data_IF_424198734549
#
_entry.id   IF_424198734549
#
_cell.length_a   1.000
_cell.length_b   1.000
_cell.length_c   1.000
_cell.angle_alpha   90.00
_cell.angle_beta   90.00
_cell.angle_gamma   90.00
#
_symmetry.space_group_name_H-M   'P 1'
#
loop_
_entity.id
_entity.type
_entity.pdbx_description
1 polymer ?
#
# COMPACT_ATOMS: atom_id res chain seq x y z
N UNK A 1 15.14 9.80 -20.37
CA UNK A 1 14.23 8.66 -20.65
C UNK A 1 12.72 9.06 -21.24
N UNK A 2 12.32 8.87 -21.89
CA UNK A 2 11.10 9.02 -22.52
C UNK A 2 9.76 8.36 -21.78
N UNK A 3 8.55 9.89 -21.29
CA UNK A 3 8.03 9.10 -20.41
C UNK A 3 8.27 9.49 -18.88
N UNK A 4 9.38 10.04 -18.67
CA UNK A 4 10.28 10.43 -17.35
C UNK A 4 10.78 11.52 -17.43
N UNK A 5 11.97 11.71 -17.95
CA UNK A 5 12.92 12.93 -17.95
C UNK A 5 11.45 14.46 -18.46
N UNK A 6 10.96 14.24 -19.03
CA UNK A 6 9.91 14.94 -19.47
C UNK A 6 8.73 15.20 -18.26
N UNK A 7 8.41 14.60 -17.61
CA UNK A 7 7.62 14.84 -16.33
C UNK A 7 8.20 15.13 -14.87
N UNK A 8 9.54 15.13 -15.18
CA UNK A 8 10.67 15.85 -14.11
C UNK A 8 11.01 17.36 -14.35
N UNK A 9 10.54 17.66 -15.16
CA UNK A 9 11.26 19.37 -15.69
C UNK A 9 10.39 20.42 -14.83
N UNK A 10 11.85 20.64 -13.81
CA UNK A 10 11.61 21.93 -13.21
C UNK A 10 11.09 22.95 -13.71
N UNK A 11 10.64 23.72 -15.33
CA UNK A 11 10.45 24.57 -15.13
C UNK A 11 8.59 24.34 -15.77
N UNK A 12 8.30 23.37 -16.29
CA UNK A 12 7.02 23.08 -16.22
C UNK A 12 6.70 22.99 -14.96
N UNK A 13 7.25 22.41 -14.11
CA UNK A 13 6.83 21.74 -12.52
C UNK A 13 6.43 23.65 -11.48
N UNK A 14 7.33 24.63 -12.01
CA UNK A 14 6.77 25.85 -11.87
C UNK A 14 5.69 26.45 -12.64
N UNK A 15 5.47 26.36 -13.95
CA UNK A 15 4.12 26.67 -14.58
C UNK A 15 3.09 26.20 -14.09
N UNK A 16 3.29 25.21 -13.42
CA UNK A 16 1.74 24.02 -13.35
C UNK A 16 2.08 24.51 -11.43
N UNK A 17 2.76 24.84 -11.32
CA UNK A 17 2.73 25.28 -9.51
C UNK A 17 1.55 26.31 -9.84
N UNK A 18 1.99 27.82 -10.36
CA UNK A 18 1.44 28.85 -11.03
C UNK A 18 -0.13 28.67 -11.15
N UNK A 19 0.13 27.78 -12.25
CA UNK A 19 -2.15 27.01 -12.82
C UNK A 19 -2.31 27.06 -11.41
N UNK A 20 -1.82 26.22 -10.71
CA UNK A 20 -2.66 25.54 -9.63
C UNK A 20 -2.72 26.60 -8.04
N UNK A 21 -2.15 27.82 -8.19
CA UNK A 21 -2.31 28.99 -7.35
C UNK A 21 -3.41 29.59 -7.69
N UNK A 22 -3.56 29.78 -9.36
CA UNK A 22 -4.64 30.59 -10.17
C UNK A 22 -5.64 29.48 -9.94
N UNK A 23 -5.89 28.56 -9.89
CA UNK A 23 -7.47 27.60 -9.60
C UNK A 23 -7.36 27.25 -8.61
N UNK A 24 -6.67 27.44 -7.36
CA UNK A 24 -6.88 27.59 -5.96
C UNK A 24 -7.64 28.72 -5.29
N UNK A 25 -9.30 28.58 -5.29
CA UNK A 25 -9.76 29.46 -4.70
C UNK A 25 -9.02 30.22 -3.11
N UNK A 26 -8.76 31.04 -2.78
CA UNK A 26 -8.07 31.80 -1.69
C UNK A 26 -9.06 31.64 -0.68
N UNK A 27 -10.25 31.26 -0.19
CA UNK A 27 -11.02 31.49 0.61
C UNK A 27 -11.55 29.85 0.97
N UNK A 28 -10.71 29.19 0.43
CA UNK A 28 -11.21 27.43 1.01
C UNK A 28 -9.95 26.76 1.23
N UNK A 29 -9.80 26.00 1.80
CA UNK A 29 -8.25 24.76 2.38
C UNK A 29 -9.26 23.61 1.41
N UNK A 30 -8.77 23.09 0.92
CA UNK A 30 -8.49 21.93 0.16
C UNK A 30 -7.32 20.75 0.39
N UNK A 31 -7.57 19.67 0.88
CA UNK A 31 -7.85 18.40 1.64
C UNK A 31 -7.65 17.68 0.67
N UNK A 32 -6.44 16.96 -0.24
CA UNK A 32 -6.46 15.85 -1.08
C UNK A 32 -5.70 14.21 -0.53
N UNK A 33 -6.37 13.84 -0.21
CA UNK A 33 -5.97 11.98 0.30
C UNK A 33 -5.22 11.22 -1.19
N UNK A 34 -3.74 10.66 -0.66
CA UNK A 34 -3.53 9.78 -1.98
C UNK A 34 -3.21 8.31 -1.15
N UNK A 35 -3.57 7.48 -2.40
CA UNK A 35 -3.46 6.06 -1.84
C UNK A 35 -2.51 4.83 -2.72
N UNK A 36 -1.60 5.36 -2.96
CA UNK A 36 -0.05 4.95 -3.40
C UNK A 36 1.11 5.28 -2.46
N UNK A 37 1.88 4.19 -1.96
CA UNK A 37 2.89 4.52 -1.07
C UNK A 37 4.26 5.09 -2.61
N UNK A 38 3.76 4.65 -3.85
CA UNK A 38 4.87 5.28 -4.70
C UNK A 38 4.28 6.64 -5.02
N UNK A 39 2.93 7.85 -5.08
CA UNK A 39 2.22 9.08 -4.65
C UNK A 39 3.18 9.28 -3.22
N UNK A 40 3.14 8.75 -2.43
CA UNK A 40 3.97 9.51 -1.17
C UNK A 40 5.56 9.24 -1.03
N UNK A 41 5.81 8.76 -1.84
CA UNK A 41 7.31 8.62 -2.07
C UNK A 41 7.77 10.12 -3.15
N UNK A 42 7.06 10.15 -4.23
CA UNK A 42 7.32 11.02 -5.32
C UNK A 42 6.88 12.48 -4.61
N UNK A 43 5.50 12.90 -3.70
CA UNK A 43 5.51 13.84 -2.95
C UNK A 43 6.49 14.43 -2.32
N UNK A 44 7.01 13.80 -1.42
CA UNK A 44 8.19 13.59 -0.64
C UNK A 44 9.69 14.03 -0.99
N UNK A 45 10.20 12.50 -2.26
CA UNK A 45 10.86 12.69 -2.60
C UNK A 45 11.69 14.68 -3.69
N UNK A 46 10.35 14.61 -4.58
CA UNK A 46 10.29 15.91 -5.43
C UNK A 46 9.65 17.08 -4.55
N UNK A 47 9.57 17.47 -3.55
CA UNK A 47 9.09 18.44 -2.80
C UNK A 47 7.68 18.81 -3.45
N UNK A 48 6.89 18.03 -3.91
CA UNK A 48 5.36 18.90 -4.47
C UNK A 48 4.50 19.32 -3.58
N UNK A 49 4.99 19.07 -2.32
CA UNK A 49 3.79 19.85 -1.41
C UNK A 49 4.43 21.47 -0.82
N UNK A 50 5.67 21.60 -1.35
CA UNK A 50 6.42 22.95 -1.08
C UNK A 50 6.06 23.97 -2.15
N UNK A 51 5.59 23.06 -3.23
CA UNK A 51 5.45 23.72 -4.68
C UNK A 51 3.58 24.79 -4.26
N UNK A 52 2.86 23.46 -3.46
CA UNK A 52 1.59 24.51 -4.06
C UNK A 52 1.55 25.44 -2.65
N UNK A 53 0.17 25.67 -2.83
CA UNK A 53 -0.22 27.07 -1.78
C UNK A 53 -0.63 26.79 -1.09
N UNK A 54 -0.63 27.26 0.17
CA UNK A 54 -0.70 27.21 1.56
C UNK A 54 -1.94 26.25 1.61
N UNK A 55 -2.80 26.60 1.38
CA UNK A 55 -4.73 26.45 1.50
C UNK A 55 -4.89 24.92 0.38
N UNK A 56 -3.85 24.29 0.20
CA UNK A 56 -4.10 23.22 -0.47
C UNK A 56 -2.83 21.90 0.28
N UNK A 57 -3.44 21.06 0.76
CA UNK A 57 -2.95 20.15 1.82
C UNK A 57 -3.12 18.69 1.36
N UNK A 58 -1.89 18.10 0.95
CA UNK A 58 -1.48 16.54 1.08
C UNK A 58 -1.60 15.65 2.11
N UNK A 59 -2.82 14.64 1.85
CA UNK A 59 -2.91 13.73 3.57
C UNK A 59 -2.19 12.21 2.74
N UNK A 60 -1.46 11.07 3.50
CA UNK A 60 -1.00 10.64 3.28
C UNK A 60 -2.04 9.42 3.93
N UNK A 61 -3.00 8.31 2.80
CA UNK A 61 -3.32 7.39 3.35
C UNK A 61 -2.85 5.96 3.14
N UNK A 62 -3.73 4.94 3.52
CA UNK A 62 -2.96 3.53 3.68
C UNK A 62 -2.30 2.82 2.18
N UNK A 63 -2.16 3.56 1.60
CA UNK A 63 -1.37 2.63 0.13
C UNK A 63 -0.19 2.24 -0.04
N UNK A 64 0.38 1.45 1.16
CA UNK A 64 1.86 1.23 1.17
C UNK A 64 1.39 -0.10 1.94
N UNK A 65 1.81 -1.46 1.29
CA UNK A 65 1.05 -2.51 1.60
C UNK A 65 1.92 -3.42 2.92
N UNK A 66 3.08 -2.96 3.10
CA UNK A 66 4.03 -3.28 4.10
C UNK A 66 3.66 -2.28 5.62
N UNK A 67 3.00 -1.01 5.13
CA UNK A 67 2.77 -0.57 6.38
C UNK A 67 1.30 -0.97 6.79
N UNK A 68 0.60 -1.51 6.02
CA UNK A 68 -0.85 -1.79 6.73
C UNK A 68 -0.75 -3.28 6.79
N UNK A 69 0.15 -4.33 6.98
CA UNK A 69 0.11 -5.69 7.67
C UNK A 69 0.20 -5.38 8.94
N UNK A 70 -1.18 -6.48 8.98
CA UNK A 70 -0.61 -7.18 10.57
C UNK A 70 -0.07 -7.51 11.56
N UNK A 71 0.16 -6.98 12.38
CA UNK A 71 1.60 -8.06 13.76
C UNK A 71 1.29 -9.95 13.63
N UNK A 72 -0.19 -9.98 13.94
CA UNK A 72 -0.32 -11.51 13.97
C UNK A 72 -0.17 -12.41 12.39
N UNK A 73 0.31 -11.31 10.98
CA UNK A 73 0.74 -11.83 10.30
C UNK A 73 1.96 -12.30 9.90
N UNK A 74 2.93 -11.31 10.68
CA UNK A 74 4.11 -11.25 10.98
C UNK A 74 5.11 -12.33 11.30
N UNK A 75 3.86 -12.69 12.53
CA UNK A 75 4.25 -13.84 13.68
C UNK A 75 4.04 -15.03 12.97
N UNK A 76 2.75 -15.30 12.44
CA UNK A 76 2.50 -16.42 11.89
C UNK A 76 3.64 -17.14 10.99
N UNK A 77 4.85 -15.71 9.92
CA UNK A 77 5.96 -16.11 9.28
C UNK A 77 6.52 -16.50 9.96
N UNK A 78 6.94 -15.61 11.33
CA UNK A 78 8.12 -16.29 11.95
C UNK A 78 7.71 -17.33 12.52
N UNK A 79 6.56 -18.11 12.90
CA UNK A 79 6.85 -19.36 13.37
C UNK A 79 6.49 -20.33 12.32
N UNK A 80 6.06 -19.51 11.31
CA UNK A 80 6.47 -21.01 9.54
C UNK A 80 8.01 -21.46 9.76
N UNK A 81 9.50 -20.32 9.65
CA UNK A 81 10.20 -20.42 9.51
C UNK A 81 10.87 -21.04 10.92
N UNK A 82 10.53 -20.45 12.23
CA UNK A 82 11.52 -21.12 13.65
C UNK A 82 10.68 -22.26 13.99
N UNK A 83 9.45 -22.69 13.88
CA UNK A 83 8.67 -23.70 14.49
C UNK A 83 8.61 -24.98 13.96
N UNK A 84 8.58 -24.12 12.32
CA UNK A 84 7.84 -25.64 11.62
C UNK A 84 8.96 -25.92 10.20
N UNK A 85 10.14 -25.41 10.35
CA UNK A 85 11.15 -25.56 9.65
C UNK A 85 11.06 -25.19 8.42
N UNK A 86 10.26 -23.98 8.17
CA UNK A 86 9.97 -24.20 6.25
C UNK A 86 10.81 -23.05 6.01
N UNK A 87 11.46 -23.23 4.07
CA UNK A 87 12.05 -22.04 3.50
C UNK A 87 10.98 -21.46 3.82
N UNK A 88 10.83 -20.09 4.08
CA UNK A 88 10.56 -18.67 4.23
C UNK A 88 10.85 -17.83 2.94
N UNK A 89 10.23 -17.52 2.39
CA UNK A 89 10.35 -16.68 1.19
C UNK A 89 9.39 -15.60 1.20
N UNK A 90 10.12 -13.96 1.19
CA UNK A 90 9.07 -12.92 0.83
C UNK A 90 9.98 -11.86 0.13
N UNK A 91 9.20 -10.69 0.20
CA UNK A 91 10.02 -9.21 -0.69
C UNK A 91 11.42 -8.31 0.44
N UNK A 92 12.12 -8.13 0.39
CA UNK A 92 13.09 -7.10 1.28
C UNK A 92 12.59 -6.12 2.28
N UNK A 93 11.31 -5.48 1.97
CA UNK A 93 10.95 -4.62 3.10
C UNK A 93 9.93 -5.29 4.21
N UNK A 94 9.53 -6.48 3.64
CA UNK A 94 8.85 -7.38 4.75
C UNK A 94 9.80 -7.85 5.84
N UNK A 95 11.43 -7.97 5.38
CA UNK A 95 12.20 -8.40 6.45
C UNK A 95 11.87 -8.01 7.83
N UNK A 96 11.84 -6.15 7.50
CA UNK A 96 12.18 -5.61 8.63
C UNK A 96 10.57 -5.70 9.75
N UNK A 97 9.76 -5.49 9.57
CA UNK A 97 8.32 -5.38 9.66
C UNK A 97 8.58 -5.84 11.23
N UNK A 98 8.39 -4.50 11.85
CA UNK A 98 7.96 -4.76 13.43
C UNK A 98 6.95 -6.23 13.62
N UNK A 99 7.27 -7.46 14.40
CA UNK A 99 6.13 -8.10 15.11
C UNK A 99 6.13 -8.05 16.57
N UNK A 100 5.77 -9.14 17.29
CA UNK A 100 5.48 -9.19 18.52
C UNK A 100 7.26 -9.27 18.98
N UNK A 101 7.30 -9.51 20.42
CA UNK A 101 8.29 -9.37 21.23
C UNK A 101 9.83 -8.52 20.53
N UNK A 102 9.45 -7.52 19.97
CA UNK A 102 10.41 -6.73 19.21
C UNK A 102 11.04 -7.56 17.93
N UNK A 103 10.33 -8.20 17.59
CA UNK A 103 11.05 -9.77 16.79
C UNK A 103 10.75 -8.92 15.08
N UNK A 104 11.14 -9.26 14.16
CA UNK A 104 11.34 -9.24 12.88
C UNK A 104 11.34 -10.97 11.98
N UNK A 105 10.86 -10.39 10.72
CA UNK A 105 11.84 -11.50 9.77
C UNK A 105 13.31 -11.61 9.83
N UNK A 106 13.71 -10.82 9.98
CA UNK A 106 15.28 -10.46 10.15
C UNK A 106 16.07 -10.85 11.33
N UNK A 107 15.16 -10.70 12.53
CA UNK A 107 15.77 -11.12 13.80
C UNK A 107 15.77 -12.79 13.76
N UNK A 108 14.12 -13.15 12.87
CA UNK A 108 14.25 -14.54 13.03
C UNK A 108 14.70 -15.34 12.33
N UNK A 109 15.34 -14.90 11.16
CA UNK A 109 16.58 -15.38 10.50
C UNK A 109 17.84 -15.52 11.40
N UNK A 110 18.44 -14.71 11.94
CA UNK A 110 19.76 -14.64 13.13
C UNK A 110 18.86 -15.56 14.24
N UNK A 111 18.20 -16.17 14.36
CA UNK A 111 17.92 -17.26 15.22
C UNK A 111 17.47 -18.77 14.62
N UNK A 112 18.53 -18.92 13.23
CA UNK A 112 18.25 -20.01 12.74
C UNK A 112 17.13 -20.19 11.80
N UNK A 113 15.87 -19.23 11.51
CA UNK A 113 14.97 -19.42 10.64
C UNK A 113 15.45 -19.44 8.97
N UNK A 114 15.03 -20.32 8.21
CA UNK A 114 15.54 -20.45 6.83
C UNK A 114 14.48 -19.27 6.21
N UNK A 115 15.18 -17.83 6.14
CA UNK A 115 14.51 -16.89 5.70
C UNK A 115 15.12 -16.58 4.40
N UNK A 116 14.55 -16.11 3.61
CA UNK A 116 15.11 -15.61 2.15
C UNK A 116 14.41 -14.80 1.29
N UNK A 117 15.08 -13.82 0.99
CA UNK A 117 14.47 -12.79 0.43
C UNK A 117 14.89 -12.86 -1.40
N UNK A 118 13.72 -12.71 -1.78
CA UNK A 118 12.89 -13.08 -3.11
C UNK A 118 12.40 -11.65 -4.54
N UNK A 119 12.68 -11.60 -5.72
CA UNK A 119 12.43 -10.42 -6.27
C UNK A 119 11.11 -10.71 -6.80
N UNK A 120 11.12 -12.01 -6.96
CA UNK A 120 9.46 -12.48 -7.80
C UNK A 120 8.77 -14.00 -6.86
N UNK A 121 7.55 -13.82 -7.15
CA UNK A 121 6.84 -14.91 -6.73
C UNK A 121 7.34 -16.76 -7.41
N UNK A 122 7.50 -16.25 -8.56
CA UNK A 122 8.58 -17.14 -9.31
C UNK A 122 9.68 -17.94 -9.19
N UNK A 123 10.62 -17.15 -7.92
CA UNK A 123 11.63 -17.34 -7.22
C UNK A 123 11.41 -18.27 -6.19
N UNK A 124 10.53 -18.10 -5.58
CA UNK A 124 9.78 -19.02 -4.17
C UNK A 124 9.49 -20.70 -5.07
N UNK A 125 9.09 -20.40 -6.19
CA UNK A 125 8.41 -21.72 -6.85
C UNK A 125 9.77 -22.33 -7.55
N UNK A 126 10.76 -21.44 -8.22
CA UNK A 126 12.06 -22.33 -8.47
C UNK A 126 12.57 -22.70 -7.26
N UNK A 127 12.98 -22.13 -6.23
CA UNK A 127 13.25 -22.85 -4.86
C UNK A 127 12.81 -24.08 -4.45
N UNK A 128 11.23 -24.28 -4.52
CA UNK A 128 10.75 -25.27 -4.29
C UNK A 128 11.20 -26.64 -4.91
N UNK A 129 11.32 -25.94 -6.41
CA UNK A 129 11.68 -27.12 -7.50
C UNK A 129 12.67 -27.54 -7.09
N UNK A 130 13.74 -26.66 -7.01
CA UNK A 130 15.21 -26.90 -6.49
C UNK A 130 15.45 -27.80 -5.02
N UNK A 131 14.21 -27.46 -4.86
CA UNK A 131 14.79 -28.59 -2.84
C UNK A 131 13.63 -28.89 -2.40
N UNK A 132 13.22 -30.65 -3.54
CA UNK A 132 12.04 -31.37 -3.27
C UNK A 132 11.81 -31.99 -1.64
N UNK A 133 13.37 -31.57 -0.79
CA UNK A 133 12.73 -32.40 0.23
C UNK A 133 12.94 -31.32 1.55
N UNK A 134 12.45 -29.90 0.71
CA UNK A 134 12.18 -28.81 2.11
C UNK A 134 10.76 -28.02 1.64
N UNK A 135 10.03 -27.83 2.47
CA UNK A 135 9.01 -26.62 2.42
C UNK A 135 9.16 -25.50 2.39
N UNK A 136 8.56 -25.12 1.22
CA UNK A 136 8.84 -23.30 0.83
C UNK A 136 7.44 -23.03 1.05
N UNK A 137 7.64 -21.75 2.22
CA UNK A 137 6.16 -20.98 2.06
C UNK A 137 6.63 -19.40 1.27
N UNK A 138 6.21 -19.03 0.58
CA UNK A 138 5.94 -17.61 -0.50
C UNK A 138 5.21 -16.33 0.76
N UNK A 139 5.74 -16.05 1.63
CA UNK A 139 4.91 -14.81 2.32
C UNK A 139 4.61 -13.64 1.40
N UNK A 140 2.99 -13.61 0.92
CA UNK A 140 2.36 -13.13 0.13
C UNK A 140 1.97 -11.93 0.42
N UNK A 141 2.54 -10.50 -0.20
CA UNK A 141 2.17 -9.35 0.84
C UNK A 141 1.82 -8.47 -0.64
N UNK A 142 0.98 -7.47 -0.33
CA UNK A 142 0.59 -6.54 -1.57
C UNK A 142 -0.81 -6.46 -2.26
N UNK A 143 -0.59 -5.57 -2.77
CA UNK A 143 -2.09 -4.93 -3.31
C UNK A 143 -3.10 -5.52 -4.55
N UNK A 144 -3.24 -4.85 -4.81
CA UNK A 144 -4.16 -5.69 -6.52
C UNK A 144 -2.53 -5.91 -7.63
N UNK A 145 -1.58 -4.69 -7.57
CA UNK A 145 -0.53 -5.49 -8.40
C UNK A 145 0.13 -6.37 -8.37
N UNK A 146 0.68 -7.25 -7.20
CA UNK A 146 1.37 -8.05 -6.40
C UNK A 146 0.62 -9.31 -6.43
N UNK A 147 -0.77 -9.16 -6.96
CA UNK A 147 -1.87 -10.53 -6.72
C UNK A 147 -1.32 -11.47 -8.19
N UNK A 148 -1.64 -10.66 -9.24
CA UNK A 148 -1.41 -11.51 -10.28
C UNK A 148 -0.18 -12.59 -10.39
N UNK A 149 0.97 -11.51 -10.04
CA UNK A 149 2.26 -12.53 -10.03
C UNK A 149 1.94 -13.77 -9.09
N UNK A 150 1.47 -13.62 -8.05
CA UNK A 150 0.91 -15.03 -7.15
C UNK A 150 0.27 -15.55 -7.71
N UNK A 151 -0.83 -15.41 -8.49
CA UNK A 151 -1.71 -16.23 -9.04
C UNK A 151 -0.45 -17.01 -10.04
N UNK A 152 -0.14 -16.44 -11.01
CA UNK A 152 1.21 -17.16 -11.86
C UNK A 152 1.68 -18.01 -11.11
N UNK A 153 2.27 -18.09 -10.03
CA UNK A 153 3.47 -18.56 -9.15
C UNK A 153 2.25 -20.13 -8.68
N UNK A 154 0.95 -19.72 -8.50
CA UNK A 154 0.31 -20.97 -8.19
C UNK A 154 -0.20 -22.24 -8.77
N UNK A 155 -0.43 -21.13 -10.04
CA UNK A 155 -0.70 -22.64 -11.04
C UNK A 155 0.77 -23.18 -11.86
N UNK A 156 1.95 -22.37 -11.72
CA UNK A 156 2.98 -22.72 -11.96
C UNK A 156 3.10 -24.11 -11.32
N UNK A 157 3.26 -23.90 -10.04
CA UNK A 157 3.34 -24.66 -8.81
C UNK A 157 2.69 -26.27 -9.29
N UNK A 158 1.01 -26.16 -9.58
CA UNK A 158 0.11 -27.04 -9.72
C UNK A 158 0.37 -27.61 -11.06
N UNK A 159 1.07 -27.12 -12.23
CA UNK A 159 1.24 -27.30 -13.28
C UNK A 159 2.59 -28.15 -13.53
N UNK A 160 3.23 -27.93 -12.30
CA UNK A 160 4.31 -28.59 -12.06
C UNK A 160 4.57 -30.07 -11.32
N UNK A 161 3.37 -29.94 -10.78
CA UNK A 161 3.02 -30.79 -9.51
C UNK A 161 3.75 -31.17 -7.97
N UNK A 162 4.15 -29.80 -7.94
CA UNK A 162 5.02 -29.36 -6.69
C UNK A 162 3.97 -29.25 -5.40
N UNK A 163 4.41 -30.52 -4.45
CA UNK A 163 3.80 -30.77 -3.11
C UNK A 163 4.41 -30.05 -1.77
N UNK A 164 5.37 -29.42 -1.94
CA UNK A 164 6.38 -28.23 -1.16
C UNK A 164 6.69 -26.88 -1.58
N UNK A 165 5.46 -26.25 -2.19
CA UNK A 165 4.95 -24.97 -2.25
C UNK A 165 4.18 -25.23 -1.79
N UNK A 166 3.73 -23.74 -0.94
CA UNK A 166 2.57 -23.22 -1.04
C UNK A 166 2.80 -21.23 0.05
N UNK A 167 1.55 -20.80 -0.37
CA UNK A 167 2.08 -19.21 0.05
C UNK A 167 1.05 -18.80 1.26
N UNK A 168 1.53 -18.13 2.30
CA UNK A 168 1.11 -17.55 3.09
C UNK A 168 0.65 -15.98 2.50
N UNK A 169 -1.16 -15.98 2.08
CA UNK A 169 -2.11 -15.10 1.45
C UNK A 169 -2.18 -13.75 2.23
N UNK A 170 -1.73 -13.01 2.20
CA UNK A 170 -1.39 -11.50 2.74
C UNK A 170 -2.19 -10.10 1.44
N UNK A 171 -2.74 -10.37 0.55
CA UNK A 171 -2.85 -9.66 -0.51
C UNK A 171 -4.16 -9.09 -0.08
N UNK A 172 -4.23 -7.41 0.01
CA UNK A 172 -5.15 -6.80 0.39
C UNK A 172 -5.56 -5.53 -0.99
N UNK A 173 -7.26 -4.80 -0.73
CA UNK A 173 -7.65 -4.56 -1.83
C UNK A 173 -7.92 -3.00 -1.61
N UNK A 174 -7.41 -2.29 -2.28
CA UNK A 174 -7.34 -0.81 -2.26
C UNK A 174 -8.85 -0.52 -2.55
N UNK A 175 -9.73 -0.10 -3.11
CA UNK A 175 -11.20 0.05 -2.47
C UNK A 175 -11.85 -0.29 -1.53
N UNK A 176 -11.46 -1.16 -0.62
CA UNK A 176 -11.89 -1.26 0.85
C UNK A 176 -11.20 -0.53 1.71
N UNK A 177 -9.80 -0.18 1.72
CA UNK A 177 -9.23 0.91 2.53
C UNK A 177 -10.01 2.37 2.45
N UNK A 178 -10.20 2.72 0.91
CA UNK A 178 -11.00 3.90 0.41
C UNK A 178 -11.91 4.23 1.75
N UNK A 179 -13.15 3.20 1.29
CA UNK A 179 -14.19 2.93 2.09
C UNK A 179 -14.54 2.84 3.94
N UNK A 180 -13.21 2.06 4.04
CA UNK A 180 -12.69 2.11 5.72
C UNK A 180 -12.68 3.92 5.91
N UNK A 181 -11.99 4.56 5.66
CA UNK A 181 -11.44 5.84 5.90
C UNK A 181 -12.90 6.78 5.27
N UNK A 182 -13.13 6.91 4.59
CA UNK A 182 -14.91 7.35 3.91
C UNK A 182 -15.83 7.48 5.22
N UNK A 183 -15.90 6.02 5.69
CA UNK A 183 -16.58 5.54 6.61
C UNK A 183 -16.20 6.06 8.26
N UNK A 184 -15.03 6.16 8.35
CA UNK A 184 -14.36 6.34 9.64
C UNK A 184 -15.15 7.93 10.57
N UNK A 185 -15.35 7.66 11.86
CA UNK A 185 -15.95 8.71 12.32
C UNK A 185 -15.07 9.81 12.31
N UNK A 186 -13.23 9.99 12.11
CA UNK A 186 -12.99 11.10 11.72
C UNK A 186 -13.23 11.99 10.52
N UNK A 187 -13.65 11.42 9.31
CA UNK A 187 -14.14 11.67 8.21
C UNK A 187 -15.50 12.48 8.47
N UNK A 188 -16.83 11.44 8.72
CA UNK A 188 -17.80 11.40 8.75
C UNK A 188 -18.55 11.80 9.65
N UNK A 189 -18.16 11.93 10.81
CA UNK A 189 -19.03 12.05 12.18
C UNK A 189 -18.59 13.32 12.78
N UNK A 190 -17.24 13.52 12.59
CA UNK A 190 -16.43 14.29 13.55
C UNK A 190 -15.95 15.83 12.38
N UNK A 191 -15.82 15.09 11.38
CA UNK A 191 -15.35 15.98 10.60
C UNK A 191 -13.59 16.69 10.68
N UNK A 192 -13.41 15.92 11.21
CA UNK A 192 -11.60 16.58 12.04
C UNK A 192 -10.77 16.07 10.74
N UNK A 193 -11.37 15.33 9.90
CA UNK A 193 -10.27 14.99 9.10
C UNK A 193 -10.91 15.38 7.37
N UNK A 194 -10.71 16.84 7.20
CA UNK A 194 -11.56 16.90 5.95
C UNK A 194 -10.66 16.13 4.78
N UNK A 195 -11.86 15.82 3.90
CA UNK A 195 -11.40 14.94 2.44
C UNK A 195 -12.32 15.84 1.56
N UNK A 196 -11.52 16.02 0.65
CA UNK A 196 -12.03 16.71 -0.32
C UNK A 196 -12.09 16.31 -1.79
N UNK A 197 -11.30 15.54 -2.24
CA UNK A 197 -11.19 14.45 -2.78
C UNK A 197 -9.50 13.06 -2.64
N UNK A 198 -9.68 12.16 -3.86
CA UNK A 198 -8.15 11.82 -3.77
C UNK A 198 -7.74 11.31 -5.28
N UNK A 199 -5.86 11.25 -4.87
CA UNK A 199 -5.34 10.83 -6.06
C UNK A 199 -5.53 9.76 -5.61
N UNK A 200 -6.23 8.57 -6.64
CA UNK A 200 -5.85 7.39 -7.16
C UNK A 200 -4.88 6.58 -7.52
N UNK A 201 -4.76 5.25 -6.74
CA UNK A 201 -3.63 4.46 -6.86
C UNK A 201 -3.03 4.14 -8.32
N UNK A 202 -1.86 5.00 -8.72
CA UNK A 202 -1.67 3.94 -10.26
C UNK A 202 -0.79 2.71 -10.89
N UNK A 203 -0.90 2.26 -9.54
CA UNK A 203 -0.10 0.83 -9.63
C UNK A 203 -1.63 -0.33 -9.65
N UNK A 204 -2.42 0.22 -8.43
CA UNK A 204 -3.36 -0.44 -8.26
C UNK A 204 -4.46 -0.51 -10.14
N UNK A 205 -4.65 0.66 -10.47
CA UNK A 205 -5.20 1.30 -11.46
C UNK A 205 -5.19 0.65 -12.73
N UNK A 206 -3.59 0.20 -12.51
CA UNK A 206 -3.23 -0.56 -14.07
C UNK A 206 -3.58 -2.02 -14.12
N UNK A 207 -4.08 -2.83 -12.98
CA UNK A 207 -5.26 -3.85 -13.01
C UNK A 207 -5.92 -3.95 -12.84
N UNK A 208 -7.05 -2.90 -11.95
CA UNK A 208 -8.12 -2.56 -11.59
C UNK A 208 -9.15 -1.78 -12.78
N UNK A 209 -8.26 -0.97 -13.54
CA UNK A 209 -9.29 0.65 -13.99
C UNK A 209 -9.46 1.26 -13.21
N UNK A 210 -9.92 2.13 -13.75
CA UNK A 210 -10.88 3.55 -13.14
C UNK A 210 -12.07 3.37 -12.55
N UNK A 211 -12.85 2.24 -13.33
CA UNK A 211 -14.30 1.93 -12.83
C UNK A 211 -14.26 1.74 -11.41
N UNK A 212 -13.66 0.85 -10.76
CA UNK A 212 -13.71 0.66 -9.29
C UNK A 212 -14.11 2.07 -8.50
N UNK A 213 -13.87 2.74 -8.63
CA UNK A 213 -13.02 4.19 -8.63
C UNK A 213 -14.90 5.09 -8.47
N UNK A 214 -15.66 4.95 -9.26
CA UNK A 214 -16.89 5.59 -9.69
C UNK A 214 -17.74 5.61 -8.45
N UNK A 215 -18.06 4.47 -7.86
CA UNK A 215 -18.70 4.36 -6.36
C UNK A 215 -17.99 5.19 -5.41
N UNK A 216 -17.32 5.63 -5.35
CA UNK A 216 -16.62 7.13 -4.33
C UNK A 216 -16.91 8.19 -5.20
N UNK A 217 -16.73 8.29 -6.15
CA UNK A 217 -17.65 10.09 -6.46
C UNK A 217 -19.09 10.14 -6.49
N UNK A 218 -19.76 8.78 -7.22
CA UNK A 218 -21.18 8.39 -6.79
C UNK A 218 -22.27 8.68 -5.49
N UNK A 219 -21.14 7.94 -4.56
CA UNK A 219 -21.89 7.67 -3.18
C UNK A 219 -21.71 8.25 -1.72
N UNK A 220 -19.93 9.35 -2.41
CA UNK A 220 -19.61 9.99 -1.17
C UNK A 220 -19.43 11.18 -1.74
N UNK A 221 -19.51 11.39 -3.27
CA UNK A 221 -19.69 12.74 -3.80
C UNK A 221 -17.44 13.43 -3.43
N UNK A 222 -16.90 12.39 -3.97
CA UNK A 222 -15.23 12.75 -3.49
C UNK A 222 -15.10 12.59 -5.16
N UNK A 223 -14.17 13.61 -5.77
CA UNK A 223 -13.56 13.12 -6.67
C UNK A 223 -12.84 12.46 -6.60
N UNK A 224 -12.21 11.69 -7.90
CA UNK A 224 -10.91 10.89 -7.65
C UNK A 224 -9.61 11.40 -9.06
N UNK A 225 -8.81 11.42 -8.69
CA UNK A 225 -8.50 11.39 -10.43
C UNK A 225 -6.96 10.51 -10.34
N UNK A 226 -6.81 9.69 -11.13
CA UNK A 226 -6.18 8.79 -11.04
C UNK A 226 -4.29 9.58 -11.52
N UNK A 227 -3.40 8.87 -11.29
CA UNK A 227 -2.39 9.72 -11.32
C UNK A 227 -0.75 8.85 -11.49
N UNK A 228 -0.14 9.44 -12.39
CA UNK A 228 1.10 8.95 -12.65
C UNK A 228 1.88 8.95 -11.29
N UNK A 229 3.47 8.62 -11.07
CA UNK A 229 4.24 8.89 -10.20
C UNK A 229 5.24 9.64 -10.31
N UNK A 230 5.39 10.95 -11.49
CA UNK A 230 6.32 11.47 -11.78
C UNK A 230 5.75 13.07 -11.02
N UNK A 231 6.73 13.23 -10.86
CA UNK A 231 6.69 14.99 -10.15
C UNK A 231 5.14 16.06 -10.54
N UNK A 232 5.03 15.78 -11.94
CA UNK A 232 4.07 16.60 -12.86
C UNK A 232 2.78 15.88 -13.21
N UNK A 233 2.82 14.48 -13.04
CA UNK A 233 1.50 13.75 -13.18
C UNK A 233 0.90 13.92 -11.78
N UNK A 234 1.59 13.75 -10.33
CA UNK A 234 0.97 14.06 -9.18
C UNK A 234 0.40 15.86 -9.25
N UNK A 235 1.13 16.82 -9.93
CA UNK A 235 0.41 18.51 -9.66
C UNK A 235 -0.59 18.45 -10.44
N UNK A 236 -0.78 17.98 -11.68
CA UNK A 236 -1.72 18.09 -13.14
C UNK A 236 -3.03 17.17 -12.39
N UNK A 237 -2.77 15.99 -11.48
CA UNK A 237 -4.15 15.49 -10.95
C UNK A 237 -4.31 16.26 -9.79
N UNK A 238 -3.73 17.02 -8.96
CA UNK A 238 -4.18 18.24 -7.59
C UNK A 238 -4.74 18.95 -8.78
N UNK A 239 -4.76 19.51 -9.82
CA UNK A 239 -5.10 20.64 -10.57
C UNK A 239 -6.45 20.33 -10.58
N UNK A 240 -6.50 19.16 -11.27
CA UNK A 240 -7.51 18.28 -11.88
C UNK A 240 -8.59 18.70 -10.65
N UNK A 241 -8.65 17.87 -9.48
CA UNK A 241 -8.97 17.82 -8.32
C UNK A 241 -9.80 19.22 -7.85
N UNK A 242 -8.62 20.29 -7.77
CA UNK A 242 -9.28 21.76 -7.52
C UNK A 242 -10.37 22.02 -8.42
N UNK A 243 -9.92 22.06 -9.75
CA UNK A 243 -11.22 22.01 -10.75
C UNK A 243 -12.60 21.39 -10.13
N UNK A 244 -12.27 20.35 -9.90
CA UNK A 244 -13.78 19.69 -9.97
C UNK A 244 -14.65 19.62 -8.60
N UNK A 245 -13.62 20.16 -7.47
CA UNK A 245 -14.13 20.53 -6.48
C UNK A 245 -14.47 22.12 -6.49
N UNK A 246 -14.27 23.04 -7.01
CA UNK A 246 -14.41 24.28 -7.32
C UNK A 246 -15.86 24.53 -7.89
N UNK A 247 -15.76 23.41 -8.91
CA UNK A 247 -17.13 23.38 -9.53
C UNK A 247 -18.22 22.64 -9.14
N UNK A 248 -18.07 21.80 -8.26
CA UNK A 248 -19.02 20.93 -7.45
C UNK A 248 -18.99 19.82 -7.86
N UNK A 249 -18.24 19.19 -9.02
CA UNK A 249 -18.14 18.08 -9.66
C UNK A 249 -17.89 17.21 -8.77
N UNK A 250 -17.82 15.63 -8.86
CA UNK A 250 -17.33 14.72 -8.09
C UNK A 250 -17.17 13.62 -9.12
N UNK A 251 -16.27 13.47 -9.56
CA UNK A 251 -16.15 12.43 -11.13
C UNK A 251 -15.29 11.76 -10.92
N UNK A 252 -14.46 10.36 -11.57
CA UNK A 252 -13.22 9.61 -11.42
C UNK A 252 -13.01 10.07 -13.40
N UNK A 253 -11.29 10.37 -12.75
CA UNK A 253 -10.85 11.25 -13.90
C UNK A 253 -9.61 10.49 -13.81
N UNK A 254 -9.02 10.46 -15.24
CA UNK A 254 -7.67 9.38 -15.37
C UNK A 254 -6.48 10.13 -15.83
N UNK A 255 -5.70 10.85 -14.98
CA UNK A 255 -4.90 11.77 -15.62
C UNK A 255 -3.14 10.33 -16.39
N UNK A 256 -3.30 9.43 -15.65
CA UNK A 256 -2.22 8.35 -16.21
C UNK A 256 -3.06 7.56 -17.23
N UNK A 257 -3.39 8.27 -18.16
CA UNK A 257 -4.17 7.41 -19.48
C UNK A 257 -3.65 6.67 -20.34
N UNK A 258 -2.13 7.14 -20.19
CA UNK A 258 -0.77 6.38 -21.16
C UNK A 258 -0.48 4.25 -20.53
N UNK A 259 -1.43 4.31 -19.03
CA UNK A 259 -0.87 3.19 -18.44
C UNK A 259 -2.46 2.38 -17.93
N UNK A 260 -3.34 3.38 -17.91
CA UNK A 260 -4.67 2.79 -17.19
C UNK A 260 -5.79 3.22 -18.20
N UNK A 261 -6.46 2.13 -18.74
CA UNK A 261 -7.50 1.92 -18.78
C UNK A 261 -9.03 1.77 -18.00
N UNK A 262 -10.30 2.30 -18.49
CA UNK A 262 -11.35 2.58 -17.36
C UNK A 262 -12.04 0.90 -17.00
N UNK A 263 -11.47 0.08 -17.65
CA UNK A 263 -11.61 -1.44 -17.72
C UNK A 263 -10.16 -2.18 -16.58
N UNK A 264 -8.66 -1.50 -16.97
CA UNK A 264 -7.90 -2.51 -16.23
C UNK A 264 -7.20 -3.63 -17.23
N UNK A 265 -6.80 -4.58 -16.63
CA UNK A 265 -6.02 -5.20 -17.45
C UNK A 265 -7.06 -6.70 -16.70
N UNK A 266 -8.10 -6.34 -17.69
CA UNK A 266 -9.15 -7.95 -17.83
C UNK A 266 -8.03 -9.51 -17.74
N UNK A 267 -7.18 -9.55 -18.26
CA UNK A 267 -6.61 -11.00 -18.24
C UNK A 267 -5.93 -11.10 -16.71
N UNK A 268 -5.57 -10.13 -16.27
CA UNK A 268 -4.77 -10.39 -14.35
C UNK A 268 -6.08 -10.15 -13.77
N UNK A 269 -6.86 -9.56 -13.91
CA UNK A 269 -7.76 -9.51 -13.21
C UNK A 269 -8.91 -11.18 -13.61
N UNK A 270 -8.77 -11.74 -14.73
CA UNK A 270 -9.33 -12.96 -14.47
C UNK A 270 -8.44 -14.23 -13.90
N UNK A 271 -7.09 -13.80 -14.01
CA UNK A 271 -6.18 -14.90 -13.64
C UNK A 271 -6.38 -14.98 -11.92
N UNK A 272 -6.79 -13.68 -11.82
CA UNK A 272 -6.41 -13.61 -10.07
C UNK A 272 -8.19 -14.17 -9.87
N UNK A 273 -9.03 -14.40 -10.26
CA UNK A 273 -10.45 -14.32 -9.64
C UNK A 273 -10.66 -16.08 -10.02
N UNK A 274 -9.56 -16.77 -10.64
CA UNK A 274 -9.26 -18.19 -10.99
C UNK A 274 -8.77 -18.82 -9.68
N UNK A 275 -8.14 -18.40 -9.15
CA UNK A 275 -6.96 -18.78 -7.94
C UNK A 275 -7.34 -18.12 -6.75
N UNK A 276 -8.21 -16.90 -6.15
CA UNK A 276 -8.48 -16.26 -5.05
C UNK A 276 -9.70 -15.87 -5.28
N UNK A 277 -10.11 -15.52 -3.89
CA UNK A 277 -11.84 -15.22 -3.51
C UNK A 277 -11.60 -14.14 -2.42
N UNK A 278 -12.38 -13.45 -2.42
CA UNK A 278 -12.13 -12.24 -1.43
C UNK A 278 -12.49 -13.09 0.16
N UNK A 279 -12.06 -12.83 1.21
CA UNK A 279 -11.94 -12.68 2.06
C UNK A 279 -13.20 -11.93 2.94
N UNK A 280 -14.14 -12.66 3.95
CA UNK A 280 -15.03 -11.81 4.26
C UNK A 280 -14.45 -10.78 5.46
N UNK A 281 -13.38 -11.07 6.34
CA UNK A 281 -12.70 -10.05 7.26
C UNK A 281 -11.59 -10.46 6.95
N UNK A 282 -10.73 -9.23 7.00
CA UNK A 282 -8.99 -8.88 7.27
C UNK A 282 -8.79 -8.08 8.72
N UNK A 283 -8.03 -8.29 8.68
CA UNK A 283 -7.46 -7.21 9.66
C UNK A 283 -6.23 -6.50 8.93
N UNK A 284 -6.38 -4.91 9.04
CA UNK A 284 -5.17 -4.27 8.81
C UNK A 284 -4.12 -3.26 9.73
N UNK A 285 -3.16 -3.28 9.73
CA UNK A 285 -2.66 -2.80 10.56
C UNK A 285 -3.02 -1.32 10.47
N UNK A 286 -3.46 -0.40 11.76
CA UNK A 286 -4.03 0.62 12.23
C UNK A 286 -5.38 1.44 11.53
N UNK A 287 -5.90 0.21 10.49
CA UNK A 287 -7.98 0.65 10.68
C UNK A 287 -8.47 -0.62 11.02
N UNK A 288 -7.89 -1.77 11.73
CA UNK A 288 -8.91 -2.67 12.43
C UNK A 288 -9.24 -3.33 11.12
N UNK A 289 -10.73 -4.29 11.82
CA UNK A 289 -10.84 -5.45 10.81
C UNK A 289 -11.07 -4.57 9.41
N UNK A 290 -10.92 -4.98 8.26
CA UNK A 290 -12.30 -4.43 7.22
C UNK A 290 -12.88 -5.62 6.58
N UNK A 291 -14.25 -5.58 6.15
CA UNK A 291 -14.57 -6.53 5.50
C UNK A 291 -14.26 -6.69 3.88
N UNK A 292 -14.15 -7.87 3.14
CA UNK A 292 -13.85 -7.98 1.91
C UNK A 292 -13.18 -7.43 1.36
N UNK A 293 -11.67 -6.78 2.31
CA UNK A 293 -10.41 -5.84 2.02
C UNK A 293 -9.20 -6.94 1.34
N UNK A 294 -9.49 -8.18 1.51
CA UNK A 294 -8.29 -9.09 0.98
C UNK A 294 -8.66 -10.24 0.47
N UNK A 295 -7.89 -10.77 -0.10
CA UNK A 295 -7.95 -12.21 -0.67
C UNK A 295 -7.42 -13.32 0.21
N UNK A 296 -7.92 -14.93 -0.33
CA UNK A 296 -7.86 -16.41 0.21
C UNK A 296 -7.47 -17.20 -1.06
N UNK A 297 -6.85 -17.65 -1.44
CA UNK A 297 -6.98 -18.87 -1.77
C UNK A 297 -7.76 -19.61 -1.98
N UNK A 298 -8.39 -20.27 -3.35
CA UNK A 298 -9.63 -21.49 -3.71
C UNK A 298 -9.22 -22.16 -3.37
N UNK A 299 -10.81 -22.93 -2.52
CA UNK A 299 -11.08 -23.88 -2.50
C UNK A 299 -9.84 -25.45 -3.30
N UNK A 300 -10.50 -25.10 -4.71
CA UNK A 300 -9.25 -25.89 -5.63
C UNK A 300 -7.93 -25.79 -5.56
N UNK A 301 -7.42 -24.57 -5.02
CA UNK A 301 -6.19 -24.53 -4.91
C UNK A 301 -5.59 -24.74 -3.27
N UNK A 302 -6.37 -25.58 -2.61
CA UNK A 302 -6.31 -25.27 -0.90
C UNK A 302 -4.75 -26.27 -1.12
N UNK A 303 -4.68 -27.19 -1.61
CA UNK A 303 -2.72 -27.68 -1.21
C UNK A 303 -2.03 -26.57 -1.11
N UNK A 304 -1.96 -25.50 -1.88
CA UNK A 304 -1.10 -23.99 -2.03
C UNK A 304 -1.63 -23.39 -0.88
N UNK A 305 -2.33 -23.74 0.29
CA UNK A 305 -2.33 -22.72 1.30
C UNK A 305 -1.86 -22.79 1.85
N UNK A 306 -1.03 -22.04 2.86
CA UNK A 306 0.18 -22.39 3.89
C UNK A 306 -1.07 -22.28 5.19
N UNK A 307 -2.32 -21.09 5.03
CA UNK A 307 -3.20 -21.69 6.43
C UNK A 307 -3.90 -22.65 6.66
N UNK A 308 -3.98 -23.44 5.65
CA UNK A 308 -4.52 -24.88 5.95
C UNK A 308 -3.39 -26.01 5.82
N UNK A 309 -2.51 -25.83 5.76
CA UNK A 309 -1.43 -27.14 5.45
C UNK A 309 -0.44 -26.98 7.03
N UNK A 310 -0.59 -25.81 7.35
CA UNK A 310 0.15 -25.46 8.75
C UNK A 310 -0.92 -24.77 9.69
N UNK A 311 -0.74 -25.47 10.78
CA UNK A 311 -2.05 -25.21 12.22
C UNK A 311 -1.21 -23.71 13.08
N UNK A 312 -0.86 -22.89 12.15
CA UNK A 312 -1.14 -21.32 12.32
C UNK A 312 -1.29 -20.68 13.79
N UNK A 313 -2.60 -20.41 13.71
CA UNK A 313 -3.86 -19.93 14.44
C UNK A 313 -3.46 -18.29 13.95
N UNK A 314 -4.29 -17.82 14.06
CA UNK A 314 -4.31 -16.47 13.65
C UNK A 314 -4.84 -15.48 14.89
N UNK A 315 -3.70 -14.72 15.55
CA UNK A 315 -4.38 -13.75 16.84
C UNK A 315 -4.27 -12.41 16.28
N UNK A 316 -5.47 -11.78 16.75
CA UNK A 316 -4.90 -9.91 16.28
C UNK A 316 -4.03 -9.60 17.69
N UNK A 317 -2.66 -8.44 17.20
CA UNK A 317 -2.01 -8.11 18.22
C UNK A 317 -1.85 -6.66 18.16
N UNK A 318 -2.19 -5.82 19.24
CA UNK A 318 -1.99 -4.47 18.61
C UNK A 318 -0.60 -3.73 18.75
N UNK A 319 -0.73 -2.51 17.79
CA UNK A 319 0.56 -1.99 17.49
C UNK A 319 1.23 -1.16 18.96
N UNK A 320 2.56 -1.26 19.01
CA UNK A 320 3.60 -0.51 20.09
C UNK A 320 2.69 0.58 20.38
N UNK A 321 2.56 1.24 21.80
CA UNK A 321 1.83 1.60 22.19
C UNK A 321 2.09 3.76 22.15
N UNK A 322 3.38 3.66 21.94
CA UNK A 322 3.93 4.83 21.49
C UNK A 322 4.05 4.96 20.14
N UNK A 323 3.52 4.29 18.78
CA UNK A 323 3.23 4.12 17.76
C UNK A 323 1.93 4.67 16.99
N UNK A 324 1.89 6.03 16.67
CA UNK A 324 0.80 6.46 16.40
C UNK A 324 0.65 5.91 14.52
N UNK A 325 0.99 5.23 13.54
CA UNK A 325 1.00 4.36 12.47
C UNK A 325 -0.54 5.03 11.93
N UNK A 326 -1.19 3.97 13.01
CA UNK A 326 -2.76 4.28 12.85
C UNK A 326 -3.68 5.36 12.52
N UNK A 327 -3.03 6.75 13.29
CA UNK A 327 -3.27 7.97 13.15
C UNK A 327 -3.14 8.66 11.85
N UNK A 328 -1.86 8.40 11.57
CA UNK A 328 -0.95 9.22 10.27
C UNK A 328 -1.85 8.18 9.14
N UNK A 329 -2.03 7.07 8.71
CA UNK A 329 -2.72 6.44 7.76
C UNK A 329 -3.93 6.90 7.68
N UNK A 330 -4.14 7.65 8.47
CA UNK A 330 -6.11 7.49 8.55
C UNK A 330 -6.02 9.07 8.71
N UNK A 331 -5.25 9.97 8.18
CA UNK A 331 -5.30 11.13 8.07
C UNK A 331 -5.30 12.17 9.16
N UNK A 332 -5.43 11.67 10.05
CA UNK A 332 -5.91 12.40 11.87
C UNK A 332 -4.16 12.79 11.87
N UNK A 333 -2.81 12.41 11.92
CA UNK A 333 -1.86 13.18 12.22
C UNK A 333 -0.98 13.09 10.89
N UNK A 334 0.27 13.65 10.55
CA UNK A 334 1.60 13.88 10.33
C UNK A 334 2.68 13.22 10.66
N UNK A 335 3.53 12.50 10.16
CA UNK A 335 4.83 11.75 10.57
C UNK A 335 5.97 12.98 11.71
N UNK A 336 5.57 13.77 11.67
CA UNK A 336 6.32 14.79 12.36
C UNK A 336 5.86 15.64 13.55
N UNK A 337 4.02 14.55 14.01
CA UNK A 337 3.50 14.77 14.87
C UNK A 337 3.30 14.13 15.82
N UNK A 338 4.10 12.68 15.29
CA UNK A 338 4.41 11.41 16.16
C UNK A 338 5.75 12.16 17.22
N UNK A 339 5.36 11.40 18.43
CA UNK A 339 6.35 11.55 19.29
C UNK A 339 7.25 11.47 19.61
N UNK A 340 7.67 9.54 18.83
CA UNK A 340 8.78 8.95 18.39
C UNK A 340 9.38 8.80 17.44
N UNK A 341 8.98 9.30 16.39
CA UNK A 341 8.96 9.86 15.01
C UNK A 341 10.78 10.64 14.96
N UNK A 342 11.81 9.50 14.43
CA UNK A 342 13.17 10.61 14.28
C UNK A 342 13.94 10.25 15.35
N UNK A 343 13.20 9.67 16.62
CA UNK A 343 14.32 9.59 17.81
C UNK A 343 14.56 8.34 17.85
N UNK A 344 13.44 7.45 18.62
CA UNK A 344 13.58 6.02 18.68
C UNK A 344 12.93 5.21 17.63
N UNK A 345 12.33 5.72 16.38
CA UNK A 345 11.48 5.40 15.85
C UNK A 345 12.60 5.97 14.43
N UNK A 346 13.04 5.26 13.72
CA UNK A 346 14.07 5.71 12.44
C UNK A 346 13.97 4.62 11.47
N UNK A 347 14.03 4.18 10.45
CA UNK A 347 14.68 3.42 9.46
C UNK A 347 15.50 2.05 9.40
N UNK A 348 16.48 2.44 10.97
CA UNK A 348 17.09 1.73 11.09
C UNK A 348 16.66 0.91 12.11
N UNK A 349 15.48 1.36 13.32
CA UNK A 349 15.20 0.99 13.98
C UNK A 349 13.67 0.84 14.13
N UNK A 350 12.62 0.39 12.93
CA UNK A 350 11.59 0.50 13.18
C UNK A 350 10.61 0.67 14.29
N UNK A 351 9.46 1.14 15.06
CA UNK A 351 8.82 1.04 15.90
C UNK A 351 7.60 0.76 15.12
N UNK A 352 7.11 0.98 14.70
CA UNK A 352 5.93 1.09 13.19
C UNK A 352 6.08 0.74 12.15
N UNK A 353 5.45 0.01 11.08
CA UNK A 353 5.14 -0.54 9.78
C UNK A 353 5.42 1.14 9.44
N UNK A 354 5.13 1.77 9.04
CA UNK A 354 5.18 2.85 8.21
C UNK A 354 6.66 3.61 7.89
N UNK A 355 7.32 3.16 9.14
CA UNK A 355 9.25 3.79 8.95
C UNK A 355 9.45 2.21 8.25
N UNK A 356 9.17 1.29 7.88
CA UNK A 356 10.08 0.24 7.29
C UNK A 356 10.23 0.29 5.54
N UNK A 357 9.07 0.66 4.85
CA UNK A 357 9.36 0.81 3.44
C UNK A 357 9.11 2.24 2.95
N UNK A 358 10.09 2.96 2.20
CA UNK A 358 10.25 4.20 1.98
C UNK A 358 8.99 4.78 0.95
N UNK A 359 8.08 3.74 0.86
CA UNK A 359 6.71 4.20 0.61
C UNK A 359 6.11 4.18 1.59
N UNK A 360 6.11 3.86 2.84
CA UNK A 360 5.73 4.04 4.07
C UNK A 360 5.76 6.05 4.36
N UNK A 361 5.12 6.32 4.85
CA UNK A 361 4.37 8.06 5.24
C UNK A 361 5.44 8.73 5.92
N UNK A 362 5.95 7.76 7.11
CA UNK A 362 7.01 8.41 8.16
C UNK A 362 8.44 8.10 7.32
N UNK A 363 8.64 6.98 6.64
CA UNK A 363 9.97 6.48 6.14
C UNK A 363 10.24 7.91 4.89
N UNK A 364 9.45 7.99 4.35
CA UNK A 364 9.06 9.03 3.12
C UNK A 364 9.83 10.40 4.00
N UNK A 365 8.87 10.86 4.70
CA UNK A 365 9.29 11.85 5.78
C UNK A 365 10.53 11.86 6.36
N UNK A 366 10.73 10.81 6.99
CA UNK A 366 12.11 10.91 7.66
C UNK A 366 13.44 11.10 6.48
N UNK A 367 13.26 10.40 5.61
CA UNK A 367 14.16 10.50 4.40
C UNK A 367 14.16 12.02 3.61
N UNK A 368 13.20 12.48 3.24
CA UNK A 368 13.38 13.54 2.13
C UNK A 368 12.86 14.92 3.16
N UNK A 369 12.01 14.70 4.26
CA UNK A 369 11.42 16.42 4.88
C UNK A 369 11.54 16.87 5.94
N UNK A 370 12.96 15.58 7.05
CA UNK A 370 13.06 16.14 8.66
C UNK A 370 13.55 16.89 8.17
N UNK A 371 14.61 17.64 7.75
CA UNK A 371 15.19 18.43 7.87
C UNK A 371 14.71 20.32 7.23
N UNK A 372 13.25 19.97 6.55
CA UNK A 372 12.71 21.08 6.36
C UNK A 372 11.81 21.84 7.17
N UNK A 373 11.67 21.61 8.61
CA UNK A 373 10.81 21.75 9.24
C UNK A 373 11.38 22.81 10.77
N UNK A 374 13.10 22.67 10.47
CA UNK A 374 13.75 23.18 11.32
C UNK A 374 15.16 24.50 10.59
N UNK A 375 14.26 25.18 9.23
CA UNK A 375 14.80 25.99 8.48
C UNK A 375 13.47 27.30 8.71
#
# INVERSE_FOLDING_TARGET
MKYIDEFRDGEVAKGLAEAIRREANPARSYHFMEFCGGHTHAISRYGVSDLLPANVKMIHGPGCPVCVLPIGRVDQAIRLALEQGVTLCTYGDCLRVPASDALSLMKAKARGGDIRMVYSSADAVTLAQKNPDKQVVFFAIGFETTTPPTAVAIKQAAALGLKNFSVLCCHVLTPSAISSILESPEVRQWGTVPLDGFIGPAHVSTIIGSRPYEFFAEEYRKPVVIAGFEPLDVMQAIKMLIRQVNEGRAEVENEFSRAVDRDGNLKAQQLVAEVFEMRKNFEWRGLNILPYSALRIRSHFAEFDAEKRFPLGYASVPDHKACECGAILRGVKRPQDCKIFGTVCTPENPVGSCMVSSEGACAAHYTYGRYKDVA
#
